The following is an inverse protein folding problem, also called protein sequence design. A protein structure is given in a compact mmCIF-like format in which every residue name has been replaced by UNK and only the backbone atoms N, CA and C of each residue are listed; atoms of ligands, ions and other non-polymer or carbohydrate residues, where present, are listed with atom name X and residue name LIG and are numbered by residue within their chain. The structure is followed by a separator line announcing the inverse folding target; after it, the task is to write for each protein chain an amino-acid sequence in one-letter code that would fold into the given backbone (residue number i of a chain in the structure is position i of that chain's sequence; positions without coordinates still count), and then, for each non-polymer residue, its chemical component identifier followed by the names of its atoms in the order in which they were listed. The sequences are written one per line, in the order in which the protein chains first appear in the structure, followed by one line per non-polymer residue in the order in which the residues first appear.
data_IF_409077452097
#
_entry.id   IF_409077452097
#
_cell.length_a   1.000
_cell.length_b   1.000
_cell.length_c   1.000
_cell.angle_alpha   90.00
_cell.angle_beta   90.00
_cell.angle_gamma   90.00
#
_symmetry.space_group_name_H-M   'P 1'
#
loop_
_entity.id
_entity.type
_entity.pdbx_description
1 polymer ?
#
# COMPACT_ATOMS: atom_id res chain seq x y z
N UNK A 1 -69.83 27.28 2.72
CA UNK A 1 -68.60 27.42 1.78
C UNK A 1 -67.46 27.99 2.03
N UNK A 2 -66.08 28.06 1.59
CA UNK A 2 -65.79 27.00 1.36
C UNK A 2 -64.50 26.52 2.25
N UNK A 3 -64.29 25.46 2.00
CA UNK A 3 -62.57 24.91 2.10
C UNK A 3 -61.65 24.35 1.25
N UNK A 4 -60.92 25.52 0.47
CA UNK A 4 -60.23 25.05 -0.27
C UNK A 4 -58.82 26.05 -0.21
N UNK A 5 -57.92 25.95 -0.01
CA UNK A 5 -56.26 26.02 -0.31
C UNK A 5 -55.03 26.07 0.85
N UNK A 6 -55.00 24.84 1.24
CA UNK A 6 -53.55 24.84 1.68
C UNK A 6 -52.86 24.00 1.13
N UNK A 7 -52.32 23.71 -0.12
CA UNK A 7 -51.75 22.81 -0.84
C UNK A 7 -50.87 23.22 -1.96
N UNK A 8 -50.16 24.00 -1.51
CA UNK A 8 -48.87 24.82 -2.58
C UNK A 8 -47.70 25.19 -1.80
N UNK A 9 -46.82 24.31 -1.17
CA UNK A 9 -45.70 24.77 -0.99
C UNK A 9 -44.33 23.42 -0.74
N UNK A 10 -44.39 22.58 -1.24
CA UNK A 10 -43.56 20.98 -0.97
C UNK A 10 -42.94 21.13 -2.82
N UNK A 11 -42.87 21.93 -3.19
CA UNK A 11 -42.16 21.87 -4.27
C UNK A 11 -40.76 22.06 -4.14
N UNK A 12 -39.63 21.53 -4.79
CA UNK A 12 -38.08 22.06 -5.03
C UNK A 12 -37.16 22.08 -3.89
N UNK A 13 -37.19 20.60 -3.25
CA UNK A 13 -35.88 20.71 -2.36
C UNK A 13 -34.98 19.98 -3.60
N UNK A 14 -33.94 20.65 -4.14
CA UNK A 14 -32.84 19.32 -4.53
C UNK A 14 -32.67 18.40 -4.01
N UNK A 15 -33.11 17.08 -4.92
CA UNK A 15 -32.54 15.71 -4.36
C UNK A 15 -31.18 15.39 -4.64
N UNK A 16 -30.25 15.89 -3.34
CA UNK A 16 -28.92 15.80 -3.57
C UNK A 16 -28.76 14.21 -3.47
N UNK A 17 -28.20 13.77 -4.87
CA UNK A 17 -28.02 11.96 -4.66
C UNK A 17 -27.22 11.78 -3.48
N UNK A 18 -27.64 10.95 -2.44
CA UNK A 18 -26.97 10.08 -1.39
C UNK A 18 -25.58 9.76 -1.80
N UNK A 19 -24.78 10.84 -1.37
CA UNK A 19 -22.90 9.65 -1.31
C UNK A 19 -22.82 8.63 -0.33
N UNK A 20 -22.70 7.92 -1.08
CA UNK A 20 -22.31 6.71 -0.30
C UNK A 20 -21.50 6.22 1.06
N UNK A 21 -22.11 6.25 2.09
CA UNK A 21 -21.27 6.34 3.58
C UNK A 21 -20.00 5.26 3.25
N UNK A 22 -19.98 4.41 2.37
CA UNK A 22 -19.27 3.30 2.00
C UNK A 22 -17.99 4.41 1.42
N UNK A 23 -18.21 5.26 0.26
CA UNK A 23 -16.97 5.53 -0.48
C UNK A 23 -16.17 6.62 0.30
N UNK A 24 -16.91 6.94 1.26
CA UNK A 24 -15.91 8.08 2.02
C UNK A 24 -15.10 7.03 2.94
N UNK A 25 -15.30 5.84 3.37
CA UNK A 25 -14.70 5.34 4.17
C UNK A 25 -13.38 4.35 3.14
N UNK A 26 -14.10 4.17 2.11
CA UNK A 26 -13.21 3.57 1.22
C UNK A 26 -12.13 4.41 1.04
N UNK A 27 -12.34 5.45 0.59
CA UNK A 27 -11.40 6.42 0.22
C UNK A 27 -10.54 6.60 0.79
N UNK A 28 -10.80 6.94 2.78
CA UNK A 28 -10.12 7.22 3.84
C UNK A 28 -9.04 6.17 3.73
N UNK A 29 -9.46 5.23 4.07
CA UNK A 29 -8.63 3.47 3.86
C UNK A 29 -7.85 3.86 2.76
N UNK A 30 -7.74 3.95 1.73
CA UNK A 30 -6.89 4.04 0.54
C UNK A 30 -5.91 5.08 0.61
N UNK A 31 -6.67 6.53 1.26
CA UNK A 31 -5.17 7.57 1.35
C UNK A 31 -4.03 7.55 2.67
N UNK A 32 -4.86 6.59 3.66
CA UNK A 32 -4.00 6.32 4.35
C UNK A 32 -2.81 5.11 4.04
N UNK A 33 -3.44 3.92 3.79
CA UNK A 33 -2.47 2.74 2.82
C UNK A 33 -1.30 3.78 1.97
N UNK A 34 -1.82 4.75 1.28
CA UNK A 34 -0.64 5.19 0.19
C UNK A 34 0.20 6.24 1.06
N UNK A 35 -0.19 6.75 2.28
CA UNK A 35 0.97 7.06 2.94
C UNK A 35 1.72 6.14 3.72
N UNK A 36 1.17 5.16 4.15
CA UNK A 36 2.08 4.00 4.68
C UNK A 36 3.11 3.54 3.23
N UNK A 37 2.26 2.99 2.13
CA UNK A 37 3.18 2.48 1.32
C UNK A 37 4.30 3.36 0.34
N UNK A 38 4.30 4.71 1.29
CA UNK A 38 5.22 5.82 0.41
C UNK A 38 6.16 6.40 1.51
N UNK A 39 6.07 5.64 2.70
CA UNK A 39 7.06 5.71 3.62
C UNK A 39 7.03 7.21 4.45
N UNK A 40 5.74 7.82 4.25
CA UNK A 40 5.25 9.15 4.80
C UNK A 40 5.30 9.00 6.76
N UNK A 41 4.90 7.89 7.39
CA UNK A 41 4.73 7.94 8.64
C UNK A 41 6.09 6.77 9.17
N UNK A 42 6.65 7.40 9.87
CA UNK A 42 7.72 6.67 10.78
C UNK A 42 7.79 6.33 11.97
N UNK A 43 8.36 4.89 12.07
CA UNK A 43 8.19 3.58 13.42
C UNK A 43 7.97 4.61 14.80
N UNK A 44 7.30 4.81 15.28
CA UNK A 44 6.80 5.33 16.13
C UNK A 44 6.18 6.81 16.80
N UNK A 45 5.82 6.99 15.74
CA UNK A 45 4.81 8.01 14.79
C UNK A 45 3.55 7.84 15.94
N UNK A 46 3.28 9.22 16.51
CA UNK A 46 1.45 9.34 16.97
C UNK A 46 1.04 9.74 16.28
N UNK A 47 -0.34 9.46 16.19
CA UNK A 47 -1.37 10.34 15.59
C UNK A 47 -2.42 9.86 16.14
N UNK A 48 -3.57 10.95 15.69
CA UNK A 48 -4.85 10.88 16.14
C UNK A 48 -5.98 10.95 14.92
N UNK A 49 -7.28 10.88 15.65
CA UNK A 49 -8.66 10.37 14.73
C UNK A 49 -8.42 12.22 13.90
N UNK A 50 -8.37 13.16 15.27
CA UNK A 50 -8.88 14.30 14.78
C UNK A 50 -7.72 14.68 13.75
N UNK A 51 -6.71 14.66 13.84
CA UNK A 51 -5.28 14.91 12.85
C UNK A 51 -5.55 14.22 11.82
N UNK A 52 -5.43 13.15 11.59
CA UNK A 52 -5.91 12.55 10.28
C UNK A 52 -7.15 13.00 9.31
N UNK A 53 -8.27 12.74 10.46
CA UNK A 53 -9.98 13.78 9.69
C UNK A 53 -9.28 15.08 9.27
N UNK A 54 -8.64 15.72 10.00
CA UNK A 54 -8.30 17.30 9.56
C UNK A 54 -7.49 17.77 8.40
N UNK A 55 -6.38 16.26 8.22
CA UNK A 55 -5.79 16.14 7.01
C UNK A 55 -6.67 15.55 5.66
N UNK A 56 -7.81 14.84 5.72
CA UNK A 56 -8.46 14.25 4.98
C UNK A 56 -9.64 15.14 4.64
N UNK A 57 -9.85 16.20 5.10
CA UNK A 57 -10.65 16.95 4.79
C UNK A 57 -12.04 16.45 5.13
N UNK A 58 -12.50 15.09 6.20
CA UNK A 58 -13.60 14.58 5.77
C UNK A 58 -13.66 14.36 7.77
N UNK A 59 -15.00 13.62 7.88
CA UNK A 59 -15.71 13.69 9.21
C UNK A 59 -14.67 12.75 9.93
N UNK A 60 -14.82 12.29 11.52
CA UNK A 60 -14.50 11.72 12.42
C UNK A 60 -14.88 10.06 12.24
N UNK A 61 -16.06 9.98 11.57
CA UNK A 61 -16.49 8.31 11.59
C UNK A 61 -15.82 7.80 10.58
N UNK A 62 -15.65 8.01 9.00
CA UNK A 62 -14.71 7.16 8.12
C UNK A 62 -13.49 7.01 8.42
N UNK A 63 -12.98 8.33 9.31
CA UNK A 63 -11.57 8.21 9.76
C UNK A 63 -11.42 6.56 10.57
N UNK A 64 -12.41 7.09 11.30
CA UNK A 64 -12.20 5.58 12.63
C UNK A 64 -12.40 4.11 12.22
N UNK A 65 -12.97 4.59 10.82
CA UNK A 65 -13.31 2.53 10.26
C UNK A 65 -12.45 2.52 9.72
N UNK A 66 -11.23 3.35 8.91
CA UNK A 66 -10.38 2.98 7.93
C UNK A 66 -9.07 2.99 8.94
N UNK A 67 -9.08 3.57 10.26
CA UNK A 67 -8.11 2.82 11.38
C UNK A 67 -8.17 1.95 11.84
N UNK A 68 -9.29 1.21 12.49
CA UNK A 68 -9.58 0.13 12.93
C UNK A 68 -9.49 -0.80 11.75
N UNK A 69 -9.52 -0.63 10.58
CA UNK A 69 -8.89 -1.33 9.52
C UNK A 69 -7.21 -1.67 9.06
N UNK A 70 -6.91 -0.52 9.73
CA UNK A 70 -5.45 -0.11 9.59
C UNK A 70 -4.60 -1.04 11.35
N UNK A 71 -5.05 -0.70 12.01
CA UNK A 71 -4.95 -1.74 13.36
C UNK A 71 -5.30 -3.22 13.52
N UNK A 72 -6.44 -3.72 12.76
CA UNK A 72 -6.37 -4.99 11.84
C UNK A 72 -5.51 -6.00 11.27
N UNK A 73 -4.86 -4.76 10.39
CA UNK A 73 -3.72 -4.99 9.87
C UNK A 73 -2.31 -5.11 10.52
N UNK A 74 -2.43 -4.58 11.30
CA UNK A 74 -1.11 -4.76 12.01
C UNK A 74 -0.58 -2.92 11.71
N UNK A 75 -0.78 -2.30 11.25
CA UNK A 75 -0.30 -0.80 10.50
C UNK A 75 -0.33 -0.02 11.67
N UNK A 76 -1.11 -0.08 12.44
CA UNK A 76 -1.51 0.93 14.09
C UNK A 76 -1.34 0.02 14.75
N UNK A 77 -1.28 0.80 16.08
CA UNK A 77 -1.40 -0.07 17.54
C UNK A 77 -2.43 1.21 18.30
N UNK A 78 -3.24 0.69 18.45
CA UNK A 78 -4.24 2.08 19.31
C UNK A 78 -4.36 1.55 20.79
N UNK A 79 -4.26 3.15 21.11
CA UNK A 79 -4.06 2.52 22.83
C UNK A 79 -4.76 3.16 23.78
N UNK A 80 -4.94 2.68 24.81
CA UNK A 80 -6.08 3.12 25.60
C UNK A 80 -6.60 4.55 26.09
N UNK A 81 -5.43 5.32 25.93
CA UNK A 81 -5.48 6.60 26.13
C UNK A 81 -6.02 7.32 24.46
N UNK A 82 -6.61 6.40 23.45
CA UNK A 82 -6.78 7.24 22.58
C UNK A 82 -6.09 7.68 21.76
N UNK A 83 -4.89 7.18 21.23
CA UNK A 83 -3.55 7.70 20.66
C UNK A 83 -3.56 6.78 19.88
N UNK A 84 -3.18 6.98 18.40
CA UNK A 84 -2.67 5.54 17.13
C UNK A 84 -0.97 5.83 17.57
N UNK A 85 -0.72 4.43 17.52
CA UNK A 85 1.26 4.74 16.99
C UNK A 85 1.47 3.94 16.15
N UNK A 86 2.36 4.35 15.27
CA UNK A 86 2.69 3.47 14.07
C UNK A 86 3.72 2.66 14.82
N UNK A 87 3.88 1.66 14.69
CA UNK A 87 4.46 0.17 15.59
C UNK A 87 6.28 0.65 15.31
N UNK A 88 6.95 0.72 16.87
CA UNK A 88 8.31 0.95 16.68
C UNK A 88 9.33 0.22 15.97
N UNK A 89 10.33 0.88 15.60
CA UNK A 89 11.57 -0.25 14.92
C UNK A 89 11.78 -1.32 16.06
N UNK A 90 11.38 -2.78 15.60
CA UNK A 90 11.77 -3.67 16.36
C UNK A 90 12.67 -4.93 15.33
N UNK A 91 14.12 -5.34 15.67
CA UNK A 91 14.84 -5.98 14.74
C UNK A 91 13.77 -7.42 14.20
N UNK A 92 13.52 -8.05 15.56
CA UNK A 92 12.60 -9.13 15.33
C UNK A 92 11.53 -9.25 14.88
N UNK A 93 11.05 -8.70 14.93
CA UNK A 93 9.37 -8.26 14.01
C UNK A 93 9.93 -7.84 12.08
N UNK A 94 10.74 -6.76 11.98
CA UNK A 94 11.37 -7.01 10.80
C UNK A 94 11.79 -8.19 10.12
N UNK A 95 12.65 -9.13 11.10
CA UNK A 95 13.05 -10.33 10.01
C UNK A 95 11.70 -11.18 10.32
N UNK A 96 10.74 -11.54 11.14
CA UNK A 96 9.59 -11.94 10.70
C UNK A 96 8.45 -11.69 9.42
N UNK A 97 8.70 -10.28 9.24
CA UNK A 97 8.14 -9.57 8.35
C UNK A 97 8.81 -9.69 7.07
N UNK A 98 9.73 -9.96 6.93
CA UNK A 98 10.96 -10.03 5.78
C UNK A 98 10.17 -11.59 5.27
N UNK A 99 10.48 -12.52 5.83
CA UNK A 99 10.06 -14.03 5.84
C UNK A 99 8.87 -14.02 5.69
N UNK A 100 7.81 -13.67 6.15
CA UNK A 100 6.42 -13.24 5.35
C UNK A 100 6.24 -13.03 4.23
N UNK A 101 7.02 -11.50 4.04
CA UNK A 101 6.68 -11.27 2.58
C UNK A 101 7.24 -11.80 1.75
N UNK A 102 8.90 -12.84 1.81
CA UNK A 102 9.29 -13.80 1.10
C UNK A 102 8.16 -14.83 0.58
N UNK A 103 7.45 -15.44 1.68
CA UNK A 103 6.62 -16.98 1.88
C UNK A 103 5.57 -16.46 0.92
N UNK A 104 5.09 -15.39 1.14
CA UNK A 104 3.56 -14.91 0.68
C UNK A 104 3.76 -14.05 -1.07
N UNK A 105 4.58 -13.09 -1.00
CA UNK A 105 4.26 -12.78 -2.21
C UNK A 105 5.29 -14.04 -3.26
N UNK A 106 6.16 -14.80 -3.22
CA UNK A 106 6.27 -16.02 -3.87
C UNK A 106 5.49 -16.71 -4.45
N UNK A 107 4.40 -17.02 -3.58
CA UNK A 107 3.55 -17.91 -3.60
C UNK A 107 1.88 -17.25 -4.53
N UNK A 108 2.20 -15.84 -4.47
CA UNK A 108 1.12 -14.58 -5.61
C UNK A 108 1.96 -14.78 -7.06
N UNK A 109 3.53 -14.43 -6.75
CA UNK A 109 3.99 -14.80 -8.08
C UNK A 109 3.99 -15.33 -9.05
N UNK A 110 4.24 -17.22 -8.00
CA UNK A 110 3.58 -18.45 -8.99
C UNK A 110 2.11 -18.34 -9.02
N UNK A 111 1.26 -18.01 -8.78
CA UNK A 111 0.26 -18.05 -8.85
C UNK A 111 -0.37 -17.16 -10.51
N UNK A 112 0.44 -15.82 -10.40
CA UNK A 112 0.83 -14.67 -11.71
C UNK A 112 1.06 -15.47 -12.52
N UNK A 113 1.67 -16.13 -12.29
CA UNK A 113 3.42 -16.53 -13.55
C UNK A 113 2.04 -17.47 -14.56
N UNK A 114 1.46 -18.46 -13.43
CA UNK A 114 0.74 -19.71 -14.03
C UNK A 114 -0.68 -19.15 -15.17
N UNK A 115 -0.48 -17.37 -15.13
CA UNK A 115 -1.76 -16.82 -16.14
C UNK A 115 -1.02 -16.09 -17.02
N UNK A 116 -0.14 -15.72 -16.81
CA UNK A 116 1.03 -15.17 -17.92
C UNK A 116 0.20 -14.57 -19.05
N UNK A 117 0.31 -13.60 -19.18
CA UNK A 117 0.37 -12.83 -20.87
C UNK A 117 1.10 -12.03 -21.28
N UNK A 118 1.43 -12.18 -22.75
CA UNK A 118 2.52 -10.82 -23.45
C UNK A 118 1.92 -9.34 -22.88
N UNK A 119 0.48 -8.93 -22.62
CA UNK A 119 -0.19 -7.94 -22.35
C UNK A 119 0.44 -7.29 -20.62
N UNK A 120 0.34 -8.49 -20.17
CA UNK A 120 0.59 -8.50 -18.60
C UNK A 120 1.82 -7.59 -18.61
N UNK A 121 3.00 -8.69 -19.02
CA UNK A 121 4.28 -8.39 -18.92
C UNK A 121 4.78 -6.65 -19.18
N UNK A 122 3.76 -6.29 -20.91
CA UNK A 122 4.45 -5.47 -21.01
C UNK A 122 3.79 -4.08 -20.34
N UNK A 123 2.69 -4.37 -19.59
CA UNK A 123 1.89 -3.40 -18.40
C UNK A 123 2.58 -3.44 -17.44
N UNK A 124 3.28 -4.29 -16.91
CA UNK A 124 4.42 -4.64 -15.34
C UNK A 124 5.60 -3.67 -16.09
N UNK A 125 6.09 -3.54 -17.21
CA UNK A 125 7.25 -3.09 -17.31
C UNK A 125 6.79 -1.19 -17.71
N UNK A 126 5.73 -1.16 -18.20
CA UNK A 126 5.13 0.19 -18.06
C UNK A 126 5.18 0.92 -16.72
N UNK A 127 4.83 0.31 -15.73
CA UNK A 127 5.07 0.80 -14.60
C UNK A 127 6.53 1.67 -13.88
N UNK A 128 7.93 1.05 -14.93
CA UNK A 128 8.72 1.06 -14.94
C UNK A 128 9.45 2.72 -15.52
N UNK A 129 8.68 2.65 -16.54
CA UNK A 129 8.71 3.88 -17.59
C UNK A 129 8.37 5.22 -16.81
N UNK A 130 7.41 4.83 -16.27
CA UNK A 130 6.65 6.33 -15.44
C UNK A 130 7.68 7.52 -14.15
N UNK A 131 8.82 6.88 -13.93
CA UNK A 131 9.56 7.78 -13.28
C UNK A 131 10.78 8.88 -13.81
N UNK A 132 11.34 8.37 -14.75
CA UNK A 132 12.05 8.39 -15.59
C UNK A 132 12.04 10.20 -16.34
N UNK A 133 11.12 10.37 -16.27
CA UNK A 133 10.38 11.88 -16.99
C UNK A 133 10.40 12.68 -15.80
N UNK A 134 10.39 12.37 -14.57
CA UNK A 134 10.16 12.83 -13.19
C UNK A 134 11.47 14.01 -12.36
N UNK A 135 12.49 13.25 -13.13
CA UNK A 135 13.83 14.04 -12.75
C UNK A 135 14.10 13.78 -11.08
N UNK A 136 13.26 12.57 -10.10
CA UNK A 136 13.74 12.14 -9.12
C UNK A 136 15.21 11.60 -8.55
N UNK A 137 15.73 12.14 -7.67
CA UNK A 137 17.22 11.50 -7.42
C UNK A 137 16.80 10.73 -5.77
N UNK A 138 16.34 9.35 -6.35
CA UNK A 138 16.00 8.65 -5.48
C UNK A 138 14.48 7.06 -5.61
N UNK A 139 14.49 6.41 -4.98
CA UNK A 139 13.62 5.51 -5.53
C UNK A 139 12.19 5.84 -5.16
N UNK A 140 11.70 5.38 -6.58
CA UNK A 140 9.98 6.15 -6.27
C UNK A 140 9.24 5.31 -5.80
N UNK A 141 8.93 5.57 -4.76
CA UNK A 141 8.27 4.40 -4.05
C UNK A 141 6.99 4.19 -4.31
N UNK A 142 6.13 4.97 -5.11
CA UNK A 142 4.81 4.99 -5.35
C UNK A 142 4.94 3.93 -6.68
N UNK A 143 6.28 4.16 -7.62
CA UNK A 143 6.48 3.41 -8.66
C UNK A 143 6.82 1.67 -8.22
N UNK A 144 7.63 1.79 -7.13
CA UNK A 144 7.92 0.79 -6.99
C UNK A 144 6.79 -0.33 -6.33
N UNK A 145 5.55 0.35 -5.35
CA UNK A 145 3.96 -0.06 -5.11
C UNK A 145 3.46 -0.53 -6.18
N UNK A 146 3.86 0.39 -7.31
CA UNK A 146 2.89 0.15 -8.74
C UNK A 146 3.14 -1.33 -9.46
N UNK A 147 4.63 -1.03 -9.83
CA UNK A 147 5.30 -2.18 -10.23
C UNK A 147 4.51 -3.88 -9.31
N UNK A 148 5.16 -3.48 -8.23
CA UNK A 148 4.20 -5.08 -7.14
C UNK A 148 2.99 -5.33 -7.06
N UNK A 149 2.21 -4.69 -7.13
CA UNK A 149 0.51 -4.71 -7.33
C UNK A 149 0.28 -4.87 -8.39
N UNK A 150 1.43 -3.78 -9.77
CA UNK A 150 0.66 -4.97 -11.03
C UNK A 150 0.93 -6.22 -11.02
N UNK A 151 2.07 -6.94 -10.46
CA UNK A 151 2.16 -8.19 -10.25
C UNK A 151 1.64 -9.01 -9.76
N UNK A 152 1.09 -8.61 -8.28
CA UNK A 152 0.75 -9.40 -7.26
C UNK A 152 -0.88 -9.45 -7.81
N UNK A 153 -1.72 -8.27 -8.31
CA UNK A 153 -2.92 -8.23 -8.77
C UNK A 153 -3.45 -9.50 -9.84
N UNK A 154 -2.61 -9.60 -10.46
CA UNK A 154 -2.77 -10.79 -11.95
C UNK A 154 -2.97 -12.02 -11.58
N UNK A 155 -2.64 -12.28 -10.20
CA UNK A 155 -2.57 -13.74 -9.43
C UNK A 155 -3.85 -13.79 -9.14
N UNK A 156 -4.93 -12.86 -9.30
CA UNK A 156 -6.27 -13.15 -9.04
C UNK A 156 -6.90 -13.88 -7.59
N UNK A 157 -6.53 -13.65 -6.27
CA UNK A 157 -6.50 -14.49 -5.53
C UNK A 157 -7.06 -13.40 -4.22
N UNK A 158 -8.38 -13.38 -4.01
CA UNK A 158 -8.81 -13.52 -3.08
C UNK A 158 -8.67 -13.37 -1.88
N UNK A 159 -7.77 -14.56 -1.29
CA UNK A 159 -7.15 -14.59 -0.25
C UNK A 159 -5.66 -14.45 0.49
N UNK A 160 -4.66 -14.55 -0.91
CA UNK A 160 -3.68 -14.26 -0.59
C UNK A 160 -3.03 -12.74 -0.62
N UNK A 161 -3.59 -11.95 -1.28
CA UNK A 161 -3.89 -10.37 -1.96
C UNK A 161 -4.04 -9.30 -0.49
N UNK A 162 -5.24 -9.61 0.63
CA UNK A 162 -5.07 -8.85 1.80
C UNK A 162 -4.17 -9.11 2.35
N UNK A 163 -3.71 -10.04 2.36
CA UNK A 163 -2.51 -10.70 3.46
C UNK A 163 -1.24 -10.11 3.17
N UNK A 164 -0.88 -10.25 1.68
CA UNK A 164 0.04 -9.21 1.17
C UNK A 164 0.20 -7.82 1.24
N UNK A 165 -0.84 -7.29 1.15
CA UNK A 165 -1.48 -5.97 1.81
C UNK A 165 -1.36 -5.46 3.08
N UNK A 166 -1.68 -6.60 3.65
CA UNK A 166 -1.03 -5.95 5.31
C UNK A 166 0.00 -6.05 5.53
N UNK A 167 0.78 -6.72 5.01
CA UNK A 167 2.38 -6.74 4.82
C UNK A 167 2.82 -5.58 4.75
N UNK A 168 2.39 -5.13 3.46
CA UNK A 168 3.00 -4.26 2.63
C UNK A 168 2.97 -2.93 3.66
N UNK A 169 1.51 -2.93 4.41
CA UNK A 169 1.37 -1.22 5.07
C UNK A 169 2.06 -1.45 5.98
N UNK A 170 2.34 -2.84 7.23
CA UNK A 170 3.36 -3.20 8.07
C UNK A 170 5.04 -2.28 7.48
N UNK A 171 5.37 -2.98 6.39
CA UNK A 171 6.50 -2.69 5.90
C UNK A 171 6.63 -1.22 5.31
N UNK A 172 5.79 -0.27 5.25
CA UNK A 172 5.73 1.16 5.04
C UNK A 172 5.94 1.71 6.06
N UNK A 173 5.95 1.55 6.91
CA UNK A 173 6.89 2.18 7.91
C UNK A 173 8.73 2.26 8.02
N UNK A 174 8.99 0.80 7.95
CA UNK A 174 10.32 0.76 7.41
C UNK A 174 10.77 1.37 6.21
N UNK A 175 9.88 1.61 5.33
CA UNK A 175 10.55 2.27 4.03
C UNK A 175 10.74 3.90 4.78
N UNK A 176 10.19 4.33 5.42
CA UNK A 176 10.64 5.95 5.65
C UNK A 176 12.41 5.98 6.51
N UNK A 177 12.45 4.79 7.07
CA UNK A 177 13.80 5.02 7.38
C UNK A 177 14.84 4.23 6.46
N UNK A 178 14.79 3.40 6.05
CA UNK A 178 15.09 3.10 4.10
C UNK A 178 15.49 4.31 3.35
N UNK A 179 14.92 5.46 3.17
CA UNK A 179 14.47 6.71 2.48
C UNK A 179 15.43 7.82 3.08
N UNK A 180 15.70 7.26 4.17
CA UNK A 180 16.76 8.18 5.37
C UNK A 180 17.99 7.94 5.58
N UNK A 181 17.86 6.62 5.09
CA UNK A 181 19.34 6.00 5.30
C UNK A 181 20.49 6.54 4.23
N UNK A 182 21.78 6.57 4.41
CA UNK A 182 23.34 7.33 3.41
C UNK A 182 23.11 6.48 2.71
N UNK A 183 22.55 4.96 2.48
CA UNK A 183 22.90 3.94 1.51
C UNK A 183 21.75 4.24 0.28
N UNK A 184 20.50 5.13 0.97
CA UNK A 184 19.30 4.73 -0.06
C UNK A 184 19.66 4.60 -1.81
N UNK A 185 20.60 5.60 -1.92
CA UNK A 185 20.88 5.84 -3.38
C UNK A 185 21.66 4.14 -4.11
N UNK A 186 21.41 3.26 -3.19
CA UNK A 186 21.92 2.14 -4.08
C UNK A 186 20.83 1.08 -4.24
N UNK A 187 19.86 1.68 -3.70
CA UNK A 187 18.08 0.77 -4.02
C UNK A 187 17.56 1.61 -5.15
N UNK A 188 17.86 2.70 -5.80
CA UNK A 188 17.00 3.53 -6.47
C UNK A 188 17.23 2.33 -7.93
N UNK A 189 18.05 1.31 -8.11
CA UNK A 189 17.89 0.66 -9.38
C UNK A 189 16.81 -0.36 -9.63
N UNK A 190 16.16 -0.24 -10.67
CA UNK A 190 15.06 -1.46 -10.82
C UNK A 190 15.92 -2.68 -11.32
N UNK A 191 16.72 -2.58 -11.01
CA UNK A 191 17.88 -4.16 -11.54
C UNK A 191 16.68 -5.62 -11.26
N UNK A 192 16.12 -5.72 -9.86
CA UNK A 192 15.40 -6.90 -9.77
C UNK A 192 14.22 -6.94 -10.56
N UNK A 193 13.43 -6.24 -10.67
CA UNK A 193 12.14 -5.55 -11.33
C UNK A 193 12.67 -5.96 -12.93
N UNK A 194 13.65 -5.84 -13.21
CA UNK A 194 13.89 -5.95 -14.47
C UNK A 194 14.49 -7.42 -14.72
N UNK A 195 14.76 -7.88 -13.59
CA UNK A 195 14.89 -9.35 -13.47
C UNK A 195 13.63 -10.20 -13.32
N UNK A 196 12.67 -9.88 -12.41
CA UNK A 196 11.80 -10.45 -12.74
C UNK A 196 11.10 -10.11 -14.07
N UNK A 197 10.90 -9.26 -15.20
CA UNK A 197 10.33 -9.20 -16.13
C UNK A 197 10.48 -10.25 -16.91
N UNK A 198 12.48 -10.31 -16.71
CA UNK A 198 12.83 -10.95 -17.99
C UNK A 198 12.68 -12.53 -18.11
N UNK A 199 12.40 -12.69 -16.38
CA UNK A 199 12.16 -13.86 -15.75
C UNK A 199 11.06 -13.96 -16.60
N UNK A 200 9.79 -13.77 -16.18
CA UNK A 200 8.98 -13.63 -16.78
C UNK A 200 8.28 -13.91 -18.61
N UNK A 201 9.04 -13.21 -19.24
CA UNK A 201 9.66 -13.40 -20.45
C UNK A 201 9.52 -14.40 -21.48
N UNK A 202 10.69 -15.29 -20.30
CA UNK A 202 11.15 -16.70 -20.39
C UNK A 202 10.61 -17.86 -20.16
N UNK A 203 9.46 -17.32 -19.02
CA UNK A 203 8.97 -18.21 -18.05
C UNK A 203 9.12 -19.11 -16.70
N UNK A 204 10.46 -18.63 -17.15
CA UNK A 204 11.54 -19.17 -15.87
C UNK A 204 10.77 -18.54 -14.25
N UNK A 205 10.38 -19.54 -13.72
CA UNK A 205 9.65 -19.79 -12.66
C UNK A 205 10.62 -19.16 -11.37
N UNK A 206 11.59 -20.07 -11.52
CA UNK A 206 13.03 -19.92 -9.99
C UNK A 206 13.74 -18.78 -10.21
N UNK A 207 13.98 -18.30 -11.59
CA UNK A 207 14.61 -17.06 -11.83
C UNK A 207 13.79 -15.52 -11.33
N UNK A 208 11.96 -15.57 -11.67
CA UNK A 208 12.03 -15.06 -10.92
C UNK A 208 11.33 -14.98 -9.54
N UNK A 209 11.32 -16.12 -9.04
CA UNK A 209 11.01 -16.08 -7.40
C UNK A 209 12.39 -15.93 -6.71
N UNK A 210 13.56 -16.06 -7.58
CA UNK A 210 15.27 -15.55 -7.26
C UNK A 210 15.30 -14.11 -6.98
N UNK A 211 14.71 -13.26 -7.98
CA UNK A 211 14.57 -11.98 -8.58
C UNK A 211 14.10 -11.20 -7.27
N UNK A 212 12.68 -11.45 -7.29
CA UNK A 212 11.59 -11.33 -6.04
C UNK A 212 12.07 -11.58 -4.89
N UNK A 213 12.87 -12.28 -4.41
CA UNK A 213 13.84 -12.31 -3.03
C UNK A 213 14.94 -11.74 -2.75
N UNK A 214 15.64 -11.03 -3.90
CA UNK A 214 16.57 -10.46 -4.18
C UNK A 214 16.11 -9.15 -3.62
N UNK A 215 14.63 -8.38 -4.64
CA UNK A 215 14.41 -7.25 -4.01
C UNK A 215 13.75 -6.98 -2.94
N UNK A 216 12.87 -7.96 -2.47
CA UNK A 216 12.79 -8.11 -0.49
C UNK A 216 14.18 -7.75 0.12
N UNK A 217 14.91 -8.77 -0.04
CA UNK A 217 15.60 -8.69 1.06
C UNK A 217 16.84 -7.71 0.92
N UNK A 218 17.19 -6.86 -0.12
CA UNK A 218 17.75 -5.75 -0.83
C UNK A 218 17.40 -4.86 0.38
N UNK A 219 16.07 -4.38 0.56
CA UNK A 219 15.32 -3.19 1.36
C UNK A 219 15.69 -3.18 2.61
N UNK A 220 15.64 -4.66 3.65
CA UNK A 220 15.70 -5.13 4.92
C UNK A 220 17.56 -5.23 4.84
N UNK A 221 18.01 -5.30 4.37
CA UNK A 221 19.84 -5.05 4.49
C UNK A 221 20.27 -3.79 4.60
N UNK A 222 19.33 -2.71 4.10
CA UNK A 222 19.62 -1.28 4.41
C UNK A 222 19.65 -0.97 6.29
N UNK A 223 18.74 -1.39 6.45
CA UNK A 223 18.29 -1.16 7.87
C UNK A 223 18.75 -2.55 8.74
N UNK A 224 19.29 -3.20 8.94
CA UNK A 224 20.22 -4.39 9.00
C UNK A 224 21.18 -4.73 8.48
N UNK A 225 22.34 -4.05 8.06
CA UNK A 225 23.63 -4.53 7.33
C UNK A 225 24.33 -5.64 8.58
N UNK A 226 24.65 -6.61 7.58
CA UNK A 226 25.25 -7.50 8.31
C UNK A 226 26.42 -7.47 9.11
N UNK A 227 26.29 -7.97 10.26
CA UNK A 227 27.87 -7.76 11.42
C UNK A 227 29.00 -7.63 10.97
#
# INVERSE_FOLDING_TARGET
MTKASRAQGAANRPRLAPVAPASLRETAYRSLCEAFNTGQFAPGDTLTLQMLADQLGISLTPVREAVRRLVAEGALIDTPSRTLIVPKFDRQRMEELKSARLALEGLVLDRAMARSTPEWIVALEATLRTSDAAGHKGPDLRQNHAFHFTLYNHADSEVLLPMVQALWLQYGTYLNLIMKHPQVGRIADHIFHYAIIEALRRGDRDGARAALAHDIERSFRVLAPDP
#
